data_IF_717076759163
#
_entry.id   IF_717076759163
#
_cell.length_a   1.000
_cell.length_b   1.000
_cell.length_c   1.000
_cell.angle_alpha   90.00
_cell.angle_beta   90.00
_cell.angle_gamma   90.00
#
_symmetry.space_group_name_H-M   'P 1'
#
loop_
_entity.id
_entity.type
_entity.pdbx_description
1 polymer ?
#
# COMPACT_ATOMS: atom_id res chain seq x y z
N UNK A 1 -16.58 -25.48 -8.34
CA UNK A 1 -17.66 -24.24 -8.72
C UNK A 1 -17.48 -23.10 -7.92
N UNK A 2 -17.02 -23.24 -6.44
CA UNK A 2 -16.84 -22.58 -5.76
C UNK A 2 -15.96 -20.83 -5.93
N UNK A 3 -14.90 -21.27 -6.21
CA UNK A 3 -13.49 -20.17 -6.86
C UNK A 3 -14.02 -19.34 -7.42
N UNK A 4 -15.09 -19.38 -8.48
CA UNK A 4 -14.83 -18.16 -10.08
C UNK A 4 -15.93 -16.81 -9.03
N UNK A 5 -16.75 -17.32 -8.10
CA UNK A 5 -17.93 -16.53 -7.09
C UNK A 5 -17.07 -15.57 -6.34
N UNK A 6 -16.20 -16.07 -5.92
CA UNK A 6 -15.40 -15.15 -4.96
C UNK A 6 -14.46 -14.12 -5.55
N UNK A 7 -13.75 -14.73 -7.01
CA UNK A 7 -13.36 -13.59 -7.93
C UNK A 7 -13.83 -12.70 -8.33
N UNK A 8 -15.18 -12.85 -8.90
CA UNK A 8 -15.81 -12.27 -9.27
C UNK A 8 -16.45 -11.01 -8.45
N UNK A 9 -16.99 -11.46 -6.90
CA UNK A 9 -17.11 -10.38 -6.13
C UNK A 9 -15.85 -9.46 -5.65
N UNK A 10 -15.04 -10.14 -5.62
CA UNK A 10 -13.63 -9.37 -5.36
C UNK A 10 -13.20 -8.30 -6.49
N UNK A 11 -13.40 -8.69 -7.70
CA UNK A 11 -13.21 -8.38 -8.93
C UNK A 11 -14.11 -6.49 -8.76
N UNK A 12 -15.29 -7.12 -8.39
CA UNK A 12 -16.34 -5.83 -8.11
C UNK A 12 -15.80 -4.96 -7.14
N UNK A 13 -15.52 -6.02 -5.66
CA UNK A 13 -14.91 -4.97 -5.21
C UNK A 13 -13.90 -3.77 -5.10
N UNK A 14 -13.02 -4.28 -5.88
CA UNK A 14 -11.75 -3.43 -6.26
C UNK A 14 -12.44 -2.54 -7.06
N UNK A 15 -13.55 -2.79 -7.87
CA UNK A 15 -13.69 -1.79 -9.05
C UNK A 15 -14.52 -0.89 -8.04
N UNK A 16 -15.42 -0.60 -7.07
CA UNK A 16 -15.55 0.10 -6.40
C UNK A 16 -14.67 0.92 -5.61
N UNK A 17 -13.31 0.56 -5.48
CA UNK A 17 -12.52 0.97 -4.36
C UNK A 17 -11.64 2.44 -5.27
N UNK A 18 -11.14 1.57 -6.98
CA UNK A 18 -11.10 2.42 -7.91
C UNK A 18 -11.88 3.65 -8.18
N UNK A 19 -13.12 3.39 -8.01
CA UNK A 19 -13.84 4.35 -8.01
C UNK A 19 -14.28 5.33 -6.79
N UNK A 20 -13.59 5.10 -5.90
CA UNK A 20 -13.58 6.44 -4.85
C UNK A 20 -12.37 6.73 -5.02
N UNK A 21 -11.26 6.06 -5.62
CA UNK A 21 -9.82 6.50 -5.55
C UNK A 21 -9.58 7.84 -6.99
N UNK A 22 -10.15 6.77 -7.87
CA UNK A 22 -10.47 8.25 -8.93
C UNK A 22 -11.14 9.41 -8.61
N UNK A 23 -9.97 10.37 -8.77
CA UNK A 23 -10.37 11.45 -7.93
C UNK A 23 -10.15 12.07 -6.74
N UNK A 24 -9.87 10.98 -5.78
CA UNK A 24 -9.46 11.49 -4.52
C UNK A 24 -7.77 12.03 -3.97
N UNK A 25 -7.91 12.33 -2.75
CA UNK A 25 -6.52 13.10 -2.90
C UNK A 25 -5.20 11.77 -2.58
N UNK A 26 -4.05 11.75 -3.18
CA UNK A 26 -3.49 10.74 -2.73
C UNK A 26 -3.23 10.68 -1.28
N UNK A 27 -3.43 11.31 -0.39
CA UNK A 27 -3.82 10.65 1.49
C UNK A 27 -4.46 9.64 1.05
N UNK A 28 -5.69 9.69 0.45
CA UNK A 28 -6.41 8.53 0.81
C UNK A 28 -6.02 7.13 0.10
N UNK A 29 -4.87 7.27 -0.96
CA UNK A 29 -4.67 6.24 -1.60
C UNK A 29 -3.18 5.53 -0.87
N UNK A 30 -2.85 6.59 -0.25
CA UNK A 30 -1.97 5.83 0.80
C UNK A 30 -2.52 5.07 2.18
N UNK A 31 -3.84 6.04 2.70
CA UNK A 31 -4.57 5.47 3.50
C UNK A 31 -5.15 3.80 3.31
N UNK A 32 -5.80 3.89 2.13
CA UNK A 32 -6.05 2.59 1.08
C UNK A 32 -4.87 1.10 0.82
N UNK A 33 -3.65 1.56 0.43
CA UNK A 33 -2.45 0.58 -0.06
C UNK A 33 -2.42 0.18 1.77
N UNK A 34 -1.87 0.54 2.81
CA UNK A 34 -1.85 0.61 4.36
C UNK A 34 -2.86 -1.02 4.75
N UNK A 35 -4.21 -0.26 4.32
CA UNK A 35 -5.32 -1.36 4.46
C UNK A 35 -5.24 -2.76 3.68
N UNK A 36 -4.52 -2.58 2.60
CA UNK A 36 -5.01 -3.55 1.74
C UNK A 36 -4.01 -5.31 2.31
N UNK A 37 -4.54 -6.00 2.46
CA UNK A 37 -3.99 -7.54 2.91
C UNK A 37 -3.21 -7.75 1.77
N UNK A 38 -1.55 -8.71 1.51
CA UNK A 38 -0.52 -9.37 0.99
C UNK A 38 -1.79 -9.19 -0.62
N UNK A 39 -1.71 -10.59 -1.08
CA UNK A 39 -2.23 -11.38 -2.33
C UNK A 39 -3.89 -10.81 -2.61
N UNK A 40 -4.37 -10.77 -2.27
CA UNK A 40 -5.45 -10.76 -2.10
C UNK A 40 -6.52 -8.86 -2.72
N UNK A 41 -5.21 -7.91 -2.36
CA UNK A 41 -5.48 -6.56 -3.06
C UNK A 41 -4.23 -6.68 -4.27
N UNK A 42 -3.26 -7.29 -4.76
CA UNK A 42 -2.61 -7.26 -5.81
C UNK A 42 -3.02 -6.55 -7.09
N UNK A 43 -4.05 -6.52 -7.62
CA UNK A 43 -4.88 -6.02 -8.59
C UNK A 43 -5.14 -4.80 -8.16
N UNK A 44 -5.70 -4.57 -7.30
CA UNK A 44 -5.93 -2.76 -6.81
C UNK A 44 -5.07 -2.12 -6.78
N UNK A 45 -3.70 -2.55 -6.25
CA UNK A 45 -2.36 -2.13 -5.89
C UNK A 45 -1.53 -1.73 -7.35
N UNK A 46 -1.28 -2.97 -8.15
CA UNK A 46 -0.90 -2.53 -9.57
C UNK A 46 -1.88 -1.93 -10.60
N UNK A 47 -3.14 -1.82 -10.13
CA UNK A 47 -3.93 -0.48 -10.83
C UNK A 47 -3.02 1.12 -10.16
N UNK A 48 -3.26 0.93 -8.76
CA UNK A 48 -2.41 2.18 -7.97
C UNK A 48 -1.29 2.81 -8.87
N UNK A 49 -0.34 1.54 -9.07
CA UNK A 49 1.11 1.81 -9.27
C UNK A 49 1.20 2.23 -10.77
N UNK A 50 0.31 1.83 -11.59
CA UNK A 50 -0.10 2.64 -13.00
C UNK A 50 -0.59 3.37 -13.23
N UNK A 51 -1.27 4.10 -12.29
CA UNK A 51 -1.71 5.61 -12.49
C UNK A 51 -0.77 6.67 -12.51
N UNK A 52 -0.44 7.58 -13.68
CA UNK A 52 0.86 8.84 -13.47
C UNK A 52 0.55 9.73 -11.87
N UNK A 53 -0.47 9.98 -11.46
CA UNK A 53 -0.72 10.96 -9.97
C UNK A 53 0.18 10.18 -8.63
N UNK A 54 0.58 8.62 -9.07
CA UNK A 54 0.81 7.62 -7.76
C UNK A 54 1.95 8.28 -7.30
N UNK A 55 1.60 8.99 -6.10
CA UNK A 55 2.98 9.49 -5.37
C UNK A 55 4.00 8.52 -4.95
N UNK A 56 5.23 9.15 -4.68
CA UNK A 56 6.07 8.26 -4.20
C UNK A 56 6.03 7.10 -2.90
N UNK A 57 5.56 7.94 -2.25
CA UNK A 57 5.14 6.68 -1.01
C UNK A 57 4.15 5.82 -0.75
N UNK A 58 3.47 5.81 -2.03
CA UNK A 58 2.36 4.74 -2.04
C UNK A 58 3.50 3.02 -3.04
N UNK A 59 4.39 4.04 -3.87
CA UNK A 59 5.30 3.24 -4.50
C UNK A 59 6.09 2.95 -3.69
N UNK A 60 6.39 3.34 -2.13
CA UNK A 60 7.78 3.07 -1.50
C UNK A 60 6.94 1.88 -0.90
N UNK A 61 5.53 2.10 -0.13
CA UNK A 61 4.27 1.08 0.51
C UNK A 61 4.72 -0.58 -0.15
N UNK A 62 4.14 -0.04 -1.07
CA UNK A 62 4.04 -1.29 -2.33
C UNK A 62 5.66 -2.07 -2.90
N UNK A 63 6.82 -1.47 -2.91
CA UNK A 63 8.07 -2.15 -2.72
C UNK A 63 8.56 -2.74 -1.99
N UNK A 64 8.53 -2.02 -0.25
CA UNK A 64 8.60 -2.94 0.52
C UNK A 64 7.71 -3.68 0.98
N UNK A 65 6.42 -4.01 0.55
CA UNK A 65 5.84 -4.95 0.54
C UNK A 65 5.86 -6.37 -0.29
N UNK A 66 6.08 -5.74 -1.04
CA UNK A 66 7.34 -7.30 -2.23
C UNK A 66 7.99 -7.86 -1.91
N UNK A 67 8.80 -7.37 -0.85
CA UNK A 67 10.21 -7.99 0.07
C UNK A 67 11.41 -8.00 -1.06
N UNK A 68 11.74 -7.18 -1.25
CA UNK A 68 12.75 -6.48 -2.83
C UNK A 68 13.84 -6.87 -2.64
N UNK A 69 14.69 -7.43 -1.19
CA UNK A 69 15.46 -8.09 -0.13
C UNK A 69 15.32 -9.74 -1.26
N UNK A 70 14.39 -10.16 -1.19
CA UNK A 70 13.90 -11.43 -2.02
C UNK A 70 14.93 -11.77 -3.67
N UNK A 71 14.63 -10.53 -4.12
CA UNK A 71 14.63 -10.85 -5.74
C UNK A 71 16.18 -10.14 -5.84
N UNK A 72 17.12 -9.75 -4.69
CA UNK A 72 18.60 -9.65 -4.84
C UNK A 72 18.83 -10.88 -4.26
N UNK A 73 18.50 -11.62 -4.24
CA UNK A 73 19.19 -13.47 -3.43
C UNK A 73 19.30 -14.19 -4.85
N UNK A 74 18.08 -14.07 -5.57
CA UNK A 74 17.63 -14.57 -6.77
C UNK A 74 17.04 -13.77 -7.57
N UNK A 75 18.49 -12.66 -8.67
CA UNK A 75 18.40 -11.63 -9.26
C UNK A 75 17.68 -12.48 -10.78
N UNK A 76 16.61 -11.87 -11.16
CA UNK A 76 16.03 -12.01 -12.26
C UNK A 76 15.90 -10.88 -12.82
N UNK A 77 15.76 -10.58 -14.45
CA UNK A 77 15.21 -9.75 -15.54
C UNK A 77 13.16 -9.22 -15.06
N UNK A 78 13.59 -7.75 -15.44
CA UNK A 78 11.97 -7.76 -15.32
C UNK A 78 11.15 -8.07 -16.55
N UNK A 79 10.04 -8.94 -15.71
CA UNK A 79 9.36 -8.98 -16.96
C UNK A 79 8.91 -7.65 -17.80
N UNK A 80 8.72 -7.36 -18.90
CA UNK A 80 8.28 -6.67 -19.97
C UNK A 80 6.47 -5.95 -19.63
N UNK A 81 6.12 -7.07 -19.36
CA UNK A 81 4.79 -6.85 -18.82
C UNK A 81 4.31 -7.39 -17.63
N UNK A 82 4.68 -6.35 -16.30
CA UNK A 82 4.45 -7.31 -15.38
C UNK A 82 2.78 -7.89 -14.56
N UNK A 83 2.82 -8.89 -14.31
CA UNK A 83 1.69 -9.21 -14.05
C UNK A 83 1.06 -8.67 -12.90
N UNK A 84 -0.52 -8.94 -12.56
CA UNK A 84 -0.78 -8.09 -11.18
C UNK A 84 0.22 -8.46 -10.15
N UNK A 85 0.47 -9.51 -9.53
CA UNK A 85 0.98 -9.76 -9.00
C UNK A 85 2.79 -9.97 -8.71
N UNK A 86 3.46 -9.19 -9.93
CA UNK A 86 4.82 -8.72 -10.45
C UNK A 86 5.05 -7.42 -9.71
N UNK A 87 4.71 -7.02 -8.25
CA UNK A 87 4.51 -5.65 -7.77
C UNK A 87 6.04 -5.32 -7.60
N UNK A 88 6.95 -6.18 -7.46
CA UNK A 88 8.61 -5.45 -7.58
C UNK A 88 8.70 -4.98 -8.77
N UNK A 89 8.27 -5.51 -9.59
CA UNK A 89 9.20 -5.16 -11.27
C UNK A 89 7.96 -4.10 -11.71
N UNK A 90 6.26 -4.10 -12.08
CA UNK A 90 5.75 -3.05 -11.80
C UNK A 90 6.76 -1.68 -11.16
N UNK A 91 6.97 -1.32 -10.00
CA UNK A 91 7.27 -0.46 -9.15
C UNK A 91 8.53 -0.06 -9.84
N UNK A 92 9.40 -1.07 -10.20
CA UNK A 92 10.78 -0.04 -11.29
C UNK A 92 10.66 0.31 -12.28
N UNK A 93 10.05 -0.92 -13.06
CA UNK A 93 9.51 0.17 -14.74
C UNK A 93 8.79 1.50 -14.43
N UNK A 94 7.81 1.47 -13.38
CA UNK A 94 6.96 2.37 -13.85
C UNK A 94 8.31 3.59 -12.88
N UNK A 95 8.89 3.47 -12.25
CA UNK A 95 10.19 4.13 -12.10
C UNK A 95 10.44 5.37 -12.94
N UNK A 96 11.28 3.97 -13.46
CA UNK A 96 12.08 4.05 -15.23
C UNK A 96 11.58 4.95 -15.72
N UNK A 97 10.03 4.93 -16.28
CA UNK A 97 9.05 5.45 -17.49
C UNK A 97 8.80 6.85 -16.22
N UNK A 98 9.00 7.30 -15.30
CA UNK A 98 9.21 8.15 -14.19
C UNK A 98 7.45 8.82 -13.81
N UNK A 99 6.57 8.07 -13.59
CA UNK A 99 5.13 8.01 -12.87
C UNK A 99 5.68 8.57 -11.64
N UNK A 100 6.46 7.96 -10.55
CA UNK A 100 6.41 8.43 -9.03
C UNK A 100 7.52 9.77 -9.00
N UNK A 101 6.81 10.75 -9.67
CA UNK A 101 7.41 12.35 -9.54
C UNK A 101 7.02 13.13 -7.93
N UNK A 102 5.79 12.78 -7.95
CA UNK A 102 5.39 13.30 -6.91
C UNK A 102 5.82 13.05 -5.49
N UNK A 103 6.13 13.49 -4.51
CA UNK A 103 7.04 13.18 -2.95
C UNK A 103 6.34 13.86 -2.10
N UNK A 104 4.84 14.53 -2.13
CA UNK A 104 3.87 15.17 -1.22
C UNK A 104 3.60 14.06 -0.12
N UNK A 105 3.97 12.61 -0.15
CA UNK A 105 3.46 12.30 1.11
C UNK A 105 4.28 11.54 1.95
N UNK A 106 4.57 11.83 3.33
CA UNK A 106 6.16 10.77 4.09
C UNK A 106 5.37 9.18 4.10
N UNK A 107 6.76 9.08 3.73
CA UNK A 107 7.17 7.64 4.22
C UNK A 107 7.16 7.19 5.79
N UNK A 108 6.57 6.41 5.88
CA UNK A 108 6.51 6.42 7.82
C UNK A 108 7.61 4.89 7.91
N UNK A 109 7.98 4.85 8.61
CA UNK A 109 8.13 2.95 8.97
C UNK A 109 7.48 2.16 8.79
N UNK A 110 5.87 2.18 8.56
CA UNK A 110 4.69 1.18 8.22
C UNK A 110 5.68 1.14 6.59
N UNK A 111 5.12 1.48 6.20
CA UNK A 111 5.40 1.80 4.88
C UNK A 111 7.17 1.08 3.83
N UNK A 112 7.86 1.50 4.81
CA UNK A 112 9.17 1.07 4.81
C UNK A 112 9.98 0.98 6.05
N UNK A 113 9.69 -0.54 6.63
CA UNK A 113 10.39 -0.58 8.11
C UNK A 113 11.66 -0.41 7.70
N UNK A 114 12.72 -0.20 8.96
CA UNK A 114 14.18 0.52 8.68
C UNK A 114 15.23 -0.80 8.59
N UNK A 115 14.84 -1.94 9.19
CA UNK A 115 15.10 -3.26 9.20
C UNK A 115 14.72 -3.98 7.67
N UNK A 116 14.25 -3.77 7.00
CA UNK A 116 14.16 -4.34 5.52
C UNK A 116 15.04 -3.08 4.70
N UNK A 117 14.89 -1.73 4.79
CA UNK A 117 15.73 -1.10 3.86
C UNK A 117 17.05 -1.75 4.31
N UNK A 118 17.71 -1.45 5.63
CA UNK A 118 18.77 -2.12 6.24
C UNK A 118 19.55 -3.20 5.27
N UNK A 119 18.42 -4.46 5.47
CA UNK A 119 18.52 -5.36 4.72
C UNK A 119 18.40 -5.54 3.40
N UNK A 120 18.06 -4.23 2.24
CA UNK A 120 18.05 -4.21 1.07
C UNK A 120 19.26 -3.82 0.70
N UNK A 121 20.15 -2.51 1.55
CA UNK A 121 20.87 -2.02 1.54
C UNK A 121 21.96 -2.96 1.62
N UNK A 122 22.19 -3.49 2.32
CA UNK A 122 23.37 -4.77 2.90
C UNK A 122 23.70 -4.97 1.06
N UNK A 123 22.35 -5.19 0.55
CA UNK A 123 22.42 -6.51 -0.43
C UNK A 123 22.77 -5.78 -1.47
N UNK A 124 22.32 -4.62 -2.14
CA UNK A 124 23.02 -3.48 -2.70
C UNK A 124 23.99 -3.50 -2.85
N UNK A 125 25.28 -3.05 -1.99
CA UNK A 125 25.80 -2.87 -1.13
C UNK A 125 27.09 -3.22 -1.50
N UNK A 126 26.65 -5.35 -1.49
CA UNK A 126 27.38 -6.46 -1.71
C UNK A 126 27.48 -6.91 -3.16
N UNK A 127 26.97 -6.00 -3.69
CA UNK A 127 26.95 -6.45 -5.31
C UNK A 127 27.78 -5.55 -6.30
N UNK A 128 28.65 -6.34 -6.83
CA UNK A 128 29.68 -5.39 -8.04
C UNK A 128 28.62 -4.88 -8.83
N UNK A 129 29.00 -3.49 -9.48
CA UNK A 129 28.33 -2.43 -10.43
C UNK A 129 27.77 -3.21 -11.52
N UNK A 130 26.83 -3.74 -12.16
CA UNK A 130 26.12 -4.01 -13.47
C UNK A 130 25.59 -5.50 -13.02
N UNK A 131 26.02 -6.33 -11.89
CA UNK A 131 25.73 -7.67 -11.40
C UNK A 131 24.41 -7.70 -11.74
N UNK A 132 23.41 -6.99 -11.55
CA UNK A 132 22.14 -7.06 -11.45
C UNK A 132 21.20 -6.85 -12.76
N UNK A 133 20.12 -7.16 -13.17
CA UNK A 133 19.39 -7.19 -14.13
C UNK A 133 18.35 -6.56 -14.50
N UNK A 134 18.44 -5.72 -13.16
CA UNK A 134 17.77 -4.38 -12.87
C UNK A 134 18.52 -3.40 -12.11
N UNK A 135 17.90 -2.00 -11.85
CA UNK A 135 18.76 -1.41 -10.86
C UNK A 135 17.47 -0.99 -9.81
N UNK A 136 18.26 -0.83 -8.13
CA UNK A 136 17.20 -0.24 -7.35
C UNK A 136 17.35 1.20 -7.18
N UNK A 137 16.26 2.09 -7.17
CA UNK A 137 16.79 3.53 -7.67
C UNK A 137 17.20 3.87 -6.12
N UNK A 138 18.18 4.87 -5.75
CA UNK A 138 18.67 5.51 -4.76
C UNK A 138 17.65 5.79 -3.95
N UNK A 139 16.38 6.74 -4.25
CA UNK A 139 15.33 7.10 -3.40
C UNK A 139 14.25 5.97 -2.85
N UNK A 140 14.38 5.18 -3.16
CA UNK A 140 14.42 3.40 -2.51
C UNK A 140 15.02 2.89 -1.64
N UNK A 141 16.48 3.44 -1.30
CA UNK A 141 17.31 2.94 -0.61
C UNK A 141 17.13 3.93 0.94
N UNK A 142 16.66 4.69 0.60
CA UNK A 142 16.41 6.17 1.32
C UNK A 142 15.23 6.75 1.64
N UNK A 143 14.34 5.91 1.61
CA UNK A 143 12.88 7.18 1.20
C UNK A 143 12.37 7.84 2.52
N UNK A 144 12.45 9.03 1.69
CA UNK A 144 12.58 10.12 2.44
C UNK A 144 10.79 11.14 1.72
N UNK A 145 10.24 11.72 2.25
CA UNK A 145 9.67 12.74 1.84
C UNK A 145 8.59 13.55 2.24
N UNK A 146 7.37 14.71 2.21
CA UNK A 146 6.43 14.76 2.65
C UNK A 146 6.36 15.21 4.05
N UNK A 147 4.44 15.57 3.60
CA UNK A 147 3.88 15.50 4.83
C UNK A 147 3.03 14.48 5.21
N UNK A 148 2.76 14.49 6.61
CA UNK A 148 1.19 13.31 7.14
C UNK A 148 -0.03 13.22 6.24
N UNK A 149 -0.12 12.18 6.24
CA UNK A 149 -1.42 12.14 5.20
C UNK A 149 -2.96 13.08 6.17
N UNK A 150 -3.46 13.88 5.67
CA UNK A 150 -4.34 14.68 5.79
C UNK A 150 -5.97 14.55 5.03
N UNK A 151 -6.19 13.45 5.56
CA UNK A 151 -7.63 12.87 4.63
C UNK A 151 -8.89 13.68 5.48
N UNK A 152 -9.72 14.49 4.36
CA UNK A 152 -10.71 15.18 4.97
C UNK A 152 -11.65 14.13 5.32
N UNK A 153 -12.06 14.84 6.85
CA UNK A 153 -13.11 13.66 7.35
C UNK A 153 -14.24 12.98 6.51
N UNK A 154 -14.79 14.28 5.14
CA UNK A 154 -16.12 13.54 4.64
C UNK A 154 -15.49 12.51 3.14
N UNK A 155 -14.26 12.16 3.23
CA UNK A 155 -13.57 11.21 2.46
C UNK A 155 -12.78 10.10 3.47
N UNK A 156 -12.68 10.50 4.91
CA UNK A 156 -12.41 9.00 5.39
C UNK A 156 -12.94 7.48 5.51
N UNK A 157 -12.55 7.07 5.53
CA UNK A 157 -13.68 5.44 6.25
C UNK A 157 -13.76 5.11 7.20
N UNK A 158 -13.09 6.27 8.52
CA UNK A 158 -13.16 5.88 9.72
C UNK A 158 -14.07 6.80 9.97
N UNK A 159 -14.78 7.97 9.15
CA UNK A 159 -15.89 8.97 9.71
C UNK A 159 -16.98 8.54 8.66
N UNK A 160 -17.10 7.98 7.46
CA UNK A 160 -18.10 8.15 6.39
C UNK A 160 -18.47 6.86 6.65
N UNK A 161 -19.90 6.40 6.44
CA UNK A 161 -20.16 4.46 6.52
C UNK A 161 -19.74 4.19 5.40
N UNK A 162 -20.81 4.56 3.95
CA UNK A 162 -20.83 4.77 2.32
C UNK A 162 -19.32 3.91 2.44
N UNK A 163 -18.20 5.24 2.58
CA UNK A 163 -16.40 4.45 2.48
C UNK A 163 -16.08 2.96 3.13
N UNK A 164 -16.52 3.35 4.25
CA UNK A 164 -16.43 2.34 5.23
C UNK A 164 -16.79 0.80 4.78
N UNK A 165 -18.14 0.79 4.84
CA UNK A 165 -18.91 -0.06 3.91
C UNK A 165 -17.92 -0.42 2.37
N UNK A 166 -17.80 0.30 1.63
CA UNK A 166 -17.07 -0.33 0.42
C UNK A 166 -15.40 -1.19 0.88
N UNK A 167 -14.76 -0.11 1.97
CA UNK A 167 -13.62 -0.68 2.50
C UNK A 167 -13.98 -2.51 3.07
N UNK A 168 -14.75 -2.22 3.60
CA UNK A 168 -15.00 -3.49 4.35
C UNK A 168 -15.62 -5.12 3.41
N UNK A 169 -16.33 -4.37 2.64
CA UNK A 169 -16.58 -5.47 1.16
C UNK A 169 -15.81 -5.72 0.80
N UNK A 170 -14.59 -4.95 0.07
CA UNK A 170 -13.49 -5.17 -0.47
C UNK A 170 -12.39 -6.01 0.18
N UNK A 171 -12.92 -5.93 1.55
CA UNK A 171 -11.66 -7.17 2.79
C UNK A 171 -10.25 -6.07 3.24
N UNK A 172 -10.32 -4.85 2.54
CA UNK A 172 -9.65 -3.94 3.43
C UNK A 172 -9.35 -3.83 4.72
N UNK A 173 -8.61 -3.55 5.43
CA UNK A 173 -8.26 -3.36 6.97
C UNK A 173 -9.32 -2.28 7.22
N UNK A 174 -10.02 -2.49 8.55
CA UNK A 174 -11.47 -1.54 8.71
C UNK A 174 -11.56 -1.97 9.90
N UNK A 175 -12.10 -0.70 11.43
CA UNK A 175 -12.36 -1.25 12.11
C UNK A 175 -13.52 -1.97 12.45
N UNK A 176 -13.76 -3.39 13.13
CA UNK A 176 -15.26 -3.99 12.90
C UNK A 176 -16.40 -3.30 13.26
N UNK A 177 -16.34 -2.24 13.70
CA UNK A 177 -17.88 -1.35 13.88
C UNK A 177 -17.26 0.00 13.01
N UNK A 178 -18.74 -0.20 12.41
CA UNK A 178 -19.10 1.07 11.14
C UNK A 178 -18.68 2.67 11.81
N UNK A 179 -18.85 3.89 11.45
CA UNK A 179 -19.15 4.95 11.58
C UNK A 179 -20.10 5.07 12.14
N UNK A 180 -20.24 5.78 13.47
CA UNK A 180 -21.32 6.09 14.61
C UNK A 180 -21.55 5.98 15.71
N UNK A 181 -22.68 5.71 16.10
CA UNK A 181 -22.59 5.84 17.56
C UNK A 181 -22.14 4.32 18.14
N UNK A 182 -22.29 3.24 17.94
CA UNK A 182 -21.69 2.06 18.00
C UNK A 182 -20.57 2.00 18.60
N UNK A 183 -19.70 2.86 17.59
CA UNK A 183 -17.98 2.84 17.03
C UNK A 183 -17.49 4.11 18.33
N UNK A 184 -18.20 4.90 18.50
CA UNK A 184 -18.10 5.81 19.93
C UNK A 184 -18.15 5.02 21.24
N UNK A 185 -18.89 4.69 21.58
CA UNK A 185 -19.29 3.83 22.79
C UNK A 185 -17.98 2.61 22.72
N UNK A 186 -17.42 1.68 21.75
CA UNK A 186 -16.72 0.58 21.32
C UNK A 186 -15.76 1.23 21.99
N UNK A 187 -15.17 2.25 21.30
CA UNK A 187 -14.03 2.81 21.76
C UNK A 187 -13.83 3.43 23.01
N UNK A 188 -14.92 3.98 23.78
CA UNK A 188 -14.56 4.29 25.38
C UNK A 188 -14.36 2.95 26.37
N UNK A 189 -15.45 2.27 26.03
CA UNK A 189 -15.35 0.65 26.51
C UNK A 189 -13.92 -0.09 26.09
N UNK A 190 -12.98 0.02 25.44
CA UNK A 190 -11.99 -0.24 25.19
C UNK A 190 -11.04 0.43 25.80
N UNK A 191 -11.14 2.14 26.05
CA UNK A 191 -10.05 2.83 26.64
C UNK A 191 -9.89 2.68 28.27
N UNK A 192 -11.43 2.24 28.50
CA UNK A 192 -11.92 1.57 30.01
C UNK A 192 -11.45 0.30 30.52
N UNK A 193 -11.20 -0.73 29.78
CA UNK A 193 -10.88 -1.63 29.70
C UNK A 193 -9.51 -2.08 30.18
N UNK A 194 -8.56 -1.34 29.01
CA UNK A 194 -7.13 -0.85 28.83
C UNK A 194 -6.56 -0.42 30.01
N UNK A 195 -7.49 0.53 30.85
CA UNK A 195 -7.17 1.33 32.38
C UNK A 195 -6.89 0.49 33.62
N UNK A 196 -7.92 -0.54 33.37
CA UNK A 196 -8.26 -1.55 34.42
C UNK A 196 -6.78 -2.48 34.53
N UNK A 197 -6.71 -3.19 33.44
CA UNK A 197 -5.58 -3.75 33.32
C UNK A 197 -3.80 -3.30 33.37
N UNK A 198 -3.67 -1.95 33.79
CA UNK A 198 -2.43 -1.40 34.10
C UNK A 198 -2.50 -1.31 35.73
N UNK A 199 -3.19 -0.94 36.36
CA UNK A 199 -3.47 -1.17 37.63
C UNK A 199 -3.30 -2.37 38.41
#
# INVERSE_FOLDING_TARGET
MHSTRHKHDQLNADLSIRHILKGAPQDLWLDTIRRAKYASHNTLISWMLSQPECDFAIAVHAFYRSNPAKHLDDPKPLPAHPEPDDIFSRVLIQWDIGFYRTHRLMVEDRDAPLRQIARLNQKVIARPRGSLPFQVPTRFLEPKGGTNISIPAHLSPTDVHKIWKKYADAGLDVPTAAPGLPRQIAQIKNRFLRRTERN
#
